data_IF_286406024805
#
_entry.id   IF_286406024805
#
_cell.length_a   1.000
_cell.length_b   1.000
_cell.length_c   1.000
_cell.angle_alpha   90.00
_cell.angle_beta   90.00
_cell.angle_gamma   90.00
#
_symmetry.space_group_name_H-M   'P 1'
#
loop_
_entity.id
_entity.type
_entity.pdbx_description
1 polymer ?
#
# COMPACT_ATOMS: atom_id res chain seq x y z
N UNK A 1 9.94 6.24 -1.59
CA UNK A 1 10.77 5.29 -0.63
C UNK A 1 9.76 4.99 0.29
N UNK A 2 9.31 3.96 0.63
CA UNK A 2 8.75 3.80 2.53
C UNK A 2 9.71 3.26 3.14
N UNK A 3 9.98 3.96 4.60
CA UNK A 3 10.23 3.37 5.53
C UNK A 3 9.85 3.57 6.90
N UNK A 4 10.95 2.64 7.67
CA UNK A 4 9.83 2.80 8.72
C UNK A 4 9.90 4.60 9.51
N UNK A 5 8.69 4.63 10.35
CA UNK A 5 8.01 5.84 10.63
C UNK A 5 7.41 6.71 9.31
N UNK A 6 7.50 6.11 8.19
CA UNK A 6 6.89 6.76 7.30
C UNK A 6 5.51 6.84 6.94
N UNK A 7 4.81 8.06 6.89
CA UNK A 7 2.87 8.20 6.57
C UNK A 7 2.72 8.13 5.29
N UNK A 8 1.54 6.91 5.24
CA UNK A 8 0.98 6.40 3.98
C UNK A 8 -0.57 6.77 3.85
N UNK A 9 -1.07 7.49 3.38
CA UNK A 9 -2.53 7.05 2.41
C UNK A 9 -3.01 5.66 2.69
N UNK A 10 -4.10 5.78 2.44
CA UNK A 10 -5.08 4.14 2.32
C UNK A 10 -5.92 4.54 1.59
N UNK A 11 -5.55 3.93 0.46
CA UNK A 11 -6.27 3.69 -0.88
C UNK A 11 -7.40 2.52 -1.07
N UNK A 12 -8.35 2.94 0.22
CA UNK A 12 -8.94 1.27 0.47
C UNK A 12 -10.48 2.54 1.03
N UNK A 13 -11.40 1.56 1.19
CA UNK A 13 -12.42 1.62 1.70
C UNK A 13 -12.59 0.83 3.11
N UNK A 14 -11.51 0.52 3.86
CA UNK A 14 -11.65 -0.26 5.10
C UNK A 14 -11.97 0.83 6.17
N UNK A 15 -11.81 2.20 5.80
CA UNK A 15 -12.05 3.47 7.01
C UNK A 15 -11.22 3.86 7.30
N UNK A 16 -9.76 2.98 7.02
CA UNK A 16 -8.19 4.02 7.62
C UNK A 16 -8.39 5.45 6.66
N UNK A 17 -7.60 6.18 6.53
CA UNK A 17 -6.93 7.57 5.90
C UNK A 17 -5.50 7.65 6.06
N UNK A 18 -5.25 7.44 7.41
CA UNK A 18 -3.59 7.49 7.08
C UNK A 18 -3.04 6.33 8.17
N UNK A 19 -1.96 6.00 7.32
CA UNK A 19 -1.35 4.78 8.67
C UNK A 19 0.16 5.06 8.54
N UNK A 20 0.98 4.99 10.04
CA UNK A 20 2.38 4.74 9.90
C UNK A 20 3.11 3.54 9.25
N UNK A 21 4.18 3.33 9.09
CA UNK A 21 5.04 1.90 8.53
C UNK A 21 5.61 2.02 9.96
N UNK A 22 5.44 1.24 10.63
CA UNK A 22 6.31 0.52 11.27
C UNK A 22 7.35 -0.69 11.16
N UNK A 23 7.10 -1.65 10.22
CA UNK A 23 8.56 -2.27 9.49
C UNK A 23 8.11 -2.75 8.06
N UNK A 24 9.13 -2.85 7.07
CA UNK A 24 9.05 -3.38 5.83
C UNK A 24 9.11 -5.10 6.14
N UNK A 25 8.68 -5.19 5.38
CA UNK A 25 8.44 -6.65 5.57
C UNK A 25 9.44 -7.54 4.13
N UNK A 26 10.24 -8.74 4.18
CA UNK A 26 11.12 -9.34 3.35
C UNK A 26 12.26 -9.09 3.69
N UNK A 27 12.78 -9.50 4.98
CA UNK A 27 14.54 -9.37 5.08
C UNK A 27 14.83 -8.79 6.39
N UNK A 28 16.05 -9.06 7.03
CA UNK A 28 15.98 -8.68 8.40
C UNK A 28 17.32 -7.32 7.88
N UNK A 29 17.64 -7.00 6.72
CA UNK A 29 18.34 -5.71 6.36
C UNK A 29 17.83 -4.69 5.54
N UNK A 30 16.37 -5.28 5.02
CA UNK A 30 15.39 -4.70 4.17
C UNK A 30 15.07 -3.13 4.97
N UNK A 31 15.28 -1.96 4.72
CA UNK A 31 15.22 -0.59 5.22
C UNK A 31 13.92 -0.16 4.23
N UNK A 32 13.83 -0.25 3.08
CA UNK A 32 12.88 0.45 2.39
C UNK A 32 11.99 -0.46 1.93
N UNK A 33 10.89 0.28 1.63
CA UNK A 33 9.69 -0.31 0.58
C UNK A 33 9.19 0.39 -0.91
N UNK A 34 9.16 -0.36 -1.83
CA UNK A 34 8.42 -0.04 -3.14
C UNK A 34 7.38 -0.61 -3.28
N UNK A 35 6.62 -0.15 -4.78
CA UNK A 35 5.21 -0.78 -5.05
C UNK A 35 5.67 -2.13 -5.15
N UNK A 36 3.88 -2.82 -4.50
CA UNK A 36 3.92 -4.49 -4.72
C UNK A 36 4.89 -4.94 -2.70
N UNK A 37 5.48 -4.17 -2.27
CA UNK A 37 6.27 -4.58 -0.95
C UNK A 37 5.04 -4.75 0.14
N UNK A 38 5.23 -5.48 0.89
CA UNK A 38 4.47 -5.81 2.27
C UNK A 38 5.03 -5.44 3.43
N UNK A 39 3.93 -4.32 3.98
CA UNK A 39 4.65 -3.50 5.25
C UNK A 39 3.37 -3.79 6.54
N UNK A 40 4.09 -3.32 7.51
CA UNK A 40 3.08 -3.32 8.74
C UNK A 40 2.82 -2.41 9.11
N UNK A 41 1.74 -1.92 9.40
CA UNK A 41 1.76 -0.30 9.74
C UNK A 41 0.50 -0.16 11.15
N UNK A 42 0.65 0.86 11.46
CA UNK A 42 -0.66 1.49 12.01
C UNK A 42 -1.12 2.45 11.87
N UNK A 43 -2.74 2.26 12.21
CA UNK A 43 -3.95 2.96 11.68
C UNK A 43 -3.92 4.77 12.21
N UNK A 44 -3.08 5.93 11.87
CA UNK A 44 -3.19 7.00 12.66
C UNK A 44 -4.59 7.84 12.69
N UNK A 45 -4.66 7.40 11.41
CA UNK A 45 -6.18 8.17 11.23
C UNK A 45 -7.20 7.48 10.66
N UNK A 46 -8.30 7.40 11.22
CA UNK A 46 -10.02 6.67 10.58
C UNK A 46 -10.90 7.28 10.99
N UNK A 47 -11.92 6.66 9.90
CA UNK A 47 -13.27 7.44 9.73
C UNK A 47 -14.13 7.02 11.18
N UNK A 48 -15.29 7.22 11.62
CA UNK A 48 -15.85 6.96 13.09
C UNK A 48 -16.24 5.32 13.01
N UNK A 49 -17.49 5.74 11.47
CA UNK A 49 -18.16 4.40 10.92
C UNK A 49 -17.14 2.96 10.01
N UNK A 50 -15.67 3.57 10.30
CA UNK A 50 -14.86 2.62 9.91
C UNK A 50 -14.67 1.55 10.57
N UNK A 51 -14.72 -0.10 9.58
CA UNK A 51 -13.79 -1.16 10.06
C UNK A 51 -12.46 -1.00 11.04
N UNK A 52 -11.67 -0.15 10.66
CA UNK A 52 -10.66 -0.69 11.02
C UNK A 52 -10.40 0.88 11.82
N UNK A 53 -10.17 0.70 13.01
CA UNK A 53 -10.10 2.20 13.95
C UNK A 53 -8.56 2.41 14.25
N UNK A 54 -8.52 3.48 14.51
CA UNK A 54 -7.30 4.26 15.07
C UNK A 54 -6.13 3.74 16.19
N UNK A 55 -5.20 3.50 15.69
CA UNK A 55 -4.17 2.61 16.39
C UNK A 55 -4.35 0.93 16.32
N UNK A 56 -5.13 0.44 15.89
CA UNK A 56 -5.28 -0.73 14.87
C UNK A 56 -3.42 -0.58 14.11
N UNK A 57 -2.92 -2.39 14.27
CA UNK A 57 -1.90 -2.44 13.61
C UNK A 57 -2.77 -3.84 12.10
N UNK A 58 -1.95 -2.93 11.04
CA UNK A 58 -2.64 -4.55 10.37
C UNK A 58 -1.16 -4.71 9.60
N UNK A 59 -1.67 -5.01 8.34
CA UNK A 59 -0.73 -5.32 7.37
C UNK A 59 -0.87 -4.53 5.86
N UNK A 60 -0.28 -4.33 5.12
CA UNK A 60 -0.28 -3.30 4.06
C UNK A 60 0.06 -3.43 2.74
N UNK A 61 -0.31 -3.49 1.67
CA UNK A 61 1.13 -2.93 0.58
C UNK A 61 0.51 -1.95 -0.57
N UNK A 62 2.23 -1.94 -1.14
CA UNK A 62 2.43 -0.34 -1.32
C UNK A 62 1.64 -0.37 -2.56
N UNK A 63 1.32 0.91 -2.80
CA UNK A 63 0.55 0.69 -4.42
C UNK A 63 1.28 1.93 -5.06
N UNK A 64 1.14 2.43 -4.43
CA UNK A 64 2.03 4.46 -5.54
C UNK A 64 3.31 4.83 -4.13
N UNK A 65 4.07 5.34 -4.97
CA UNK A 65 5.31 5.51 -4.33
C UNK A 65 5.22 7.22 -4.89
N UNK A 66 6.15 7.86 -4.30
CA UNK A 66 6.41 9.22 -4.67
C UNK A 66 7.95 9.49 -5.29
N UNK A 67 8.91 8.06 -4.90
CA UNK A 67 10.19 7.77 -6.11
C UNK A 67 9.88 7.01 -6.83
N UNK A 68 10.35 7.24 -7.53
CA UNK A 68 10.69 6.42 -8.82
C UNK A 68 11.00 5.23 -8.67
N UNK A 69 9.82 4.39 -9.85
CA UNK A 69 10.34 3.07 -9.86
C UNK A 69 11.11 2.41 -11.45
N UNK A 70 12.09 2.00 -11.56
CA UNK A 70 12.46 1.73 -13.02
C UNK A 70 11.90 0.31 -13.38
N UNK A 71 11.53 0.36 -14.88
CA UNK A 71 10.88 -0.94 -15.20
C UNK A 71 11.91 -1.59 -16.12
N UNK A 72 11.76 -2.78 -16.56
CA UNK A 72 12.65 -3.59 -17.43
C UNK A 72 13.00 -2.93 -19.25
N UNK A 73 11.39 -1.78 -19.30
CA UNK A 73 11.88 -1.47 -20.64
C UNK A 73 12.72 -0.23 -20.37
N UNK A 74 13.02 0.39 -19.43
CA UNK A 74 13.87 1.24 -18.82
C UNK A 74 13.13 2.81 -18.78
N UNK A 75 11.58 2.86 -18.68
CA UNK A 75 10.60 3.91 -18.42
C UNK A 75 10.83 3.84 -16.88
N UNK A 76 10.39 4.92 -16.18
CA UNK A 76 10.28 5.24 -15.12
C UNK A 76 9.00 5.39 -14.57
N UNK A 77 7.68 5.38 -13.82
CA UNK A 77 7.03 5.62 -12.69
C UNK A 77 6.72 6.26 -11.54
N UNK A 78 6.24 7.36 -11.23
CA UNK A 78 6.32 7.79 -10.18
C UNK A 78 4.59 8.40 -9.58
N UNK A 79 4.31 8.79 -8.68
CA UNK A 79 3.39 9.34 -8.53
C UNK A 79 3.09 10.20 -8.00
N UNK A 80 1.94 10.90 -7.03
CA UNK A 80 1.72 12.70 -6.68
C UNK A 80 1.90 12.03 -5.06
N UNK A 81 1.67 10.67 -4.43
CA UNK A 81 1.39 10.67 -3.43
C UNK A 81 2.43 8.75 -3.05
N UNK A 82 2.23 8.81 -1.75
CA UNK A 82 2.50 7.08 -1.09
C UNK A 82 1.46 6.71 -0.55
N UNK A 83 1.16 5.50 -1.36
CA UNK A 83 -0.24 4.94 -0.71
C UNK A 83 -0.16 3.86 -0.64
N UNK A 84 -0.71 2.77 0.08
CA UNK A 84 -1.15 1.50 0.43
C UNK A 84 -2.45 1.14 0.52
N UNK A 85 -2.79 -0.13 0.48
CA UNK A 85 -4.21 -0.76 0.64
C UNK A 85 -3.57 -2.14 1.91
N UNK A 86 -4.64 -2.12 2.32
CA UNK A 86 -4.63 -2.42 4.01
C UNK A 86 -4.78 -4.22 3.24
N UNK A 87 -4.07 -5.46 4.20
CA UNK A 87 -3.96 -6.80 4.23
C UNK A 87 -4.78 -7.50 5.28
N UNK A 88 -5.85 -8.18 4.92
CA UNK A 88 -6.15 -9.42 5.65
C UNK A 88 -5.17 -10.63 6.02
N UNK A 89 -5.18 -11.30 7.24
CA UNK A 89 -4.04 -12.33 7.71
C UNK A 89 -3.84 -13.44 6.41
N UNK A 90 -4.55 -13.05 5.48
CA UNK A 90 -4.10 -14.32 4.46
C UNK A 90 -3.61 -13.42 3.08
N UNK A 91 -3.40 -12.25 3.61
CA UNK A 91 -2.39 -11.71 2.29
C UNK A 91 -3.44 -11.07 1.06
N UNK A 92 -4.65 -11.07 1.41
CA UNK A 92 -5.45 -10.51 0.45
C UNK A 92 -5.94 -9.20 0.62
N UNK A 93 -6.59 -8.31 -0.59
CA UNK A 93 -7.31 -6.67 0.15
C UNK A 93 -8.02 -6.95 0.98
N UNK A 94 -8.41 -6.25 2.71
CA UNK A 94 -9.00 -5.80 3.10
C UNK A 94 -10.59 -5.66 3.03
N UNK A 95 -10.50 -4.69 2.26
CA UNK A 95 -11.29 -3.67 1.45
C UNK A 95 -12.20 -4.48 0.65
N UNK A 96 -12.76 -3.59 -0.22
CA UNK A 96 -13.87 -4.09 -1.35
C UNK A 96 -13.32 -3.33 -2.38
N UNK A 97 -12.88 -1.83 -2.29
CA UNK A 97 -12.43 -1.14 -3.68
C UNK A 97 -11.54 -0.50 -3.33
N UNK A 98 -10.90 -0.32 -4.51
CA UNK A 98 -9.59 0.70 -4.40
C UNK A 98 -9.89 2.02 -5.22
N UNK A 99 -8.98 2.82 -4.44
CA UNK A 99 -8.80 4.20 -4.51
C UNK A 99 -7.96 5.08 -5.48
N UNK A 100 -7.99 5.45 -6.64
CA UNK A 100 -7.34 6.04 -7.66
C UNK A 100 -6.32 4.63 -8.28
N UNK A 101 -5.34 5.47 -9.10
CA UNK A 101 -4.27 4.46 -10.08
C UNK A 101 -3.53 3.39 -9.17
N UNK A 102 -3.14 2.42 -9.55
CA UNK A 102 -2.35 1.74 -8.71
C UNK A 102 -1.17 1.53 -9.95
N UNK A 103 -0.38 1.20 -9.65
CA UNK A 103 1.23 0.19 -10.11
C UNK A 103 0.73 -0.58 -10.83
N UNK A 104 1.03 -1.39 -12.50
CA UNK A 104 1.45 -2.30 -13.08
C UNK A 104 2.10 -3.83 -11.97
N UNK A 105 3.00 -3.18 -11.74
CA UNK A 105 4.41 -3.94 -10.62
C UNK A 105 3.30 -4.91 -9.48
N UNK A 106 2.44 -4.23 -9.22
CA UNK A 106 1.20 -5.48 -8.70
C UNK A 106 1.07 -6.25 -8.81
N UNK A 107 0.84 -6.49 -10.16
CA UNK A 107 0.61 -7.79 -11.11
C UNK A 107 1.73 -9.28 -10.77
N UNK A 108 2.46 -8.61 -10.84
CA UNK A 108 4.29 -9.57 -10.86
C UNK A 108 4.19 -9.65 -8.97
N UNK A 109 3.73 -9.12 -8.60
CA UNK A 109 3.54 -9.52 -6.83
C UNK A 109 2.11 -10.70 -6.49
N UNK A 110 1.46 -10.69 -7.44
CA UNK A 110 0.18 -11.40 -7.83
C UNK A 110 -0.68 -10.47 -6.48
N UNK A 111 -1.41 -9.76 -6.70
CA UNK A 111 -2.21 -8.27 -6.32
C UNK A 111 -3.81 -8.34 -6.91
N UNK A 112 -4.04 -9.65 -7.76
CA UNK A 112 -4.86 -9.31 -8.62
C UNK A 112 -5.70 -8.88 -8.18
N UNK A 113 -6.73 -9.30 -7.25
CA UNK A 113 -7.72 -8.39 -6.70
C UNK A 113 -7.63 -7.01 -6.42
N UNK A 114 -6.49 -6.85 -6.08
CA UNK A 114 -6.27 -5.02 -5.75
C UNK A 114 -6.26 -4.43 -7.45
N UNK A 115 -5.32 -5.22 -8.32
CA UNK A 115 -5.56 -4.41 -10.04
C UNK A 115 -6.98 -4.37 -10.63
N UNK A 116 -7.74 -5.58 -10.41
CA UNK A 116 -8.89 -5.48 -11.23
C UNK A 116 -9.83 -4.75 -10.42
N UNK A 117 -10.15 -3.87 -9.55
CA UNK A 117 -10.91 -3.70 -8.70
C UNK A 117 -10.10 -1.90 -8.16
N UNK A 118 -9.28 -1.68 -9.34
CA UNK A 118 -8.18 0.15 -9.48
C UNK A 118 -9.50 0.36 -10.70
N UNK A 119 -9.05 1.87 -10.12
CA UNK A 119 -9.82 2.18 -11.33
C UNK A 119 -9.07 2.50 -12.66
N UNK A 120 -7.98 2.73 -12.70
CA UNK A 120 -6.91 2.71 -13.75
C UNK A 120 -5.41 1.81 -12.76
N UNK A 121 -4.48 1.60 -14.35
CA UNK A 121 -3.52 0.36 -13.78
C UNK A 121 -2.38 1.25 -14.49
N UNK A 122 -1.53 2.00 -14.23
CA UNK A 122 -0.26 2.66 -15.07
C UNK A 122 1.29 1.79 -14.69
#
# INVERSE_FOLDING_TARGET
MVQQESRLRVADNTGAKEVLCIRVLGGSKRRYASVGDKIVVSVKQATPSGNVKKGAVSTAVVVRTKKEVRRPDGSYIRFDDNACVLLNATGEMRGTRVFGPVARELRDRQFMKIVSLAPEVL
#
